data_IF_253498045175
#
_entry.id   IF_253498045175
#
_cell.length_a   1.000
_cell.length_b   1.000
_cell.length_c   1.000
_cell.angle_alpha   90.00
_cell.angle_beta   90.00
_cell.angle_gamma   90.00
#
_symmetry.space_group_name_H-M   'P 1'
#
loop_
_entity.id
_entity.type
_entity.pdbx_description
1 polymer ?
#
# COMPACT_ATOMS: atom_id res chain seq x y z
N UNK A 1 14.15 -20.13 -10.93
CA UNK A 1 14.12 -19.73 -9.39
C UNK A 1 12.19 -19.78 -9.62
N UNK A 2 12.04 -20.49 -8.07
CA UNK A 2 11.10 -19.64 -7.39
C UNK A 2 11.02 -19.45 -5.84
N UNK A 3 9.82 -19.12 -5.25
CA UNK A 3 9.59 -19.11 -4.13
C UNK A 3 9.25 -20.47 -3.24
N UNK A 4 10.36 -21.34 -2.57
CA UNK A 4 10.04 -22.33 -1.94
C UNK A 4 9.02 -21.86 -1.12
N UNK A 5 9.09 -21.45 0.29
CA UNK A 5 8.73 -21.24 1.35
C UNK A 5 8.36 -19.40 1.59
N UNK A 6 7.18 -19.56 2.16
CA UNK A 6 6.90 -18.19 2.67
C UNK A 6 7.37 -18.48 4.28
N UNK A 7 8.12 -17.57 5.16
CA UNK A 7 8.56 -17.58 6.37
C UNK A 7 7.90 -16.94 6.57
N UNK A 8 7.83 -15.02 6.79
CA UNK A 8 6.62 -14.45 6.71
C UNK A 8 6.14 -13.61 6.44
N UNK A 9 5.14 -12.41 6.34
CA UNK A 9 4.37 -11.25 5.84
C UNK A 9 3.57 -10.52 6.45
N UNK A 10 3.90 -9.49 6.14
CA UNK A 10 3.50 -8.50 6.92
C UNK A 10 3.31 -7.42 6.10
N UNK A 11 2.36 -6.37 6.67
CA UNK A 11 2.02 -4.70 6.38
C UNK A 11 3.88 -4.24 5.96
N UNK A 12 4.72 -4.58 6.34
CA UNK A 12 6.42 -3.72 6.51
C UNK A 12 7.14 -4.52 6.02
N UNK A 13 7.05 -5.79 6.21
CA UNK A 13 8.43 -6.43 5.55
C UNK A 13 7.74 -8.13 5.30
N UNK A 14 8.64 -8.90 4.64
CA UNK A 14 8.52 -9.78 3.94
C UNK A 14 9.57 -10.83 4.47
N UNK A 15 9.56 -11.82 4.48
CA UNK A 15 10.69 -13.34 4.67
C UNK A 15 10.45 -14.32 3.71
N UNK A 16 10.74 -14.86 2.84
CA UNK A 16 11.05 -15.80 2.26
C UNK A 16 12.24 -16.89 1.46
N UNK A 17 12.42 -18.07 1.07
CA UNK A 17 13.38 -18.56 0.83
C UNK A 17 13.07 -18.86 -0.59
N UNK A 18 14.34 -18.74 -1.18
CA UNK A 18 14.53 -19.22 -2.76
C UNK A 18 15.69 -19.53 -2.82
N UNK A 19 15.51 -20.98 -3.94
CA UNK A 19 16.95 -21.85 -3.66
C UNK A 19 17.24 -22.30 -2.28
N UNK A 20 17.03 -22.81 -1.19
CA UNK A 20 17.54 -22.91 0.18
C UNK A 20 18.19 -21.48 0.34
N UNK A 21 18.17 -20.61 0.08
CA UNK A 21 18.77 -19.39 0.52
C UNK A 21 17.22 -18.28 1.15
N UNK A 22 17.13 -17.73 2.56
CA UNK A 22 16.66 -16.96 3.36
C UNK A 22 16.91 -15.29 2.87
N UNK A 23 15.85 -14.85 2.25
CA UNK A 23 15.87 -13.36 2.19
C UNK A 23 14.54 -12.70 2.65
N UNK A 24 14.90 -11.21 3.31
CA UNK A 24 14.39 -10.54 3.57
C UNK A 24 13.98 -9.04 2.96
N UNK A 25 13.05 -8.76 3.00
CA UNK A 25 13.03 -7.11 2.41
C UNK A 25 12.23 -5.98 3.52
N UNK A 26 12.03 -4.68 3.62
CA UNK A 26 11.58 -4.02 4.57
C UNK A 26 10.40 -3.60 3.81
N UNK A 27 9.89 -4.25 2.99
CA UNK A 27 8.43 -3.69 2.23
C UNK A 27 7.59 -4.96 2.48
N UNK A 28 6.43 -4.71 2.97
CA UNK A 28 4.80 -5.59 3.10
C UNK A 28 4.57 -5.91 1.66
N UNK A 29 3.49 -7.17 1.49
CA UNK A 29 2.66 -7.15 0.53
C UNK A 29 3.44 -8.64 -0.44
N UNK A 30 2.57 -9.32 -0.61
CA UNK A 30 2.42 -10.69 -1.66
C UNK A 30 3.44 -10.52 -2.51
N UNK A 31 2.72 -9.38 -3.60
CA UNK A 31 3.70 -9.05 -4.72
C UNK A 31 5.01 -8.26 -4.50
N UNK A 32 5.32 -7.69 -3.43
CA UNK A 32 6.92 -7.39 -2.74
C UNK A 32 7.56 -8.53 -3.26
N UNK A 33 7.12 -9.76 -3.10
CA UNK A 33 7.69 -11.06 -2.88
C UNK A 33 8.09 -11.47 -4.78
N UNK A 34 7.31 -11.05 -5.49
CA UNK A 34 7.06 -11.39 -6.67
C UNK A 34 8.10 -10.26 -7.34
N UNK A 35 8.34 -9.16 -6.69
CA UNK A 35 9.47 -8.08 -7.08
C UNK A 35 10.82 -8.61 -6.53
N UNK A 36 10.54 -9.18 -5.68
CA UNK A 36 12.46 -9.71 -5.10
C UNK A 36 12.64 -10.95 -5.69
N UNK A 37 11.90 -11.74 -6.20
CA UNK A 37 12.19 -13.20 -6.81
C UNK A 37 12.74 -12.59 -8.10
N UNK A 38 12.17 -11.79 -8.68
CA UNK A 38 12.52 -10.94 -9.93
C UNK A 38 14.00 -10.68 -10.11
N UNK A 39 13.89 -9.44 -8.90
CA UNK A 39 15.63 -9.39 -8.77
C UNK A 39 16.53 -10.14 -8.45
N UNK A 40 16.00 -11.18 -7.71
CA UNK A 40 17.31 -12.69 -7.20
C UNK A 40 17.46 -13.32 -8.45
N UNK A 41 16.70 -13.53 -9.14
CA UNK A 41 16.49 -14.10 -10.43
C UNK A 41 17.90 -13.61 -11.13
N UNK A 42 17.40 -12.46 -11.95
CA UNK A 42 18.15 -11.24 -12.69
C UNK A 42 19.59 -11.23 -12.01
N UNK A 43 20.14 -11.27 -10.64
CA UNK A 43 20.90 -10.93 -10.42
C UNK A 43 22.09 -12.10 -10.22
N UNK A 44 21.14 -13.49 -9.74
CA UNK A 44 21.91 -14.65 -9.83
C UNK A 44 22.26 -15.39 -11.17
N UNK A 45 21.39 -14.55 -12.37
CA UNK A 45 21.61 -14.49 -13.60
C UNK A 45 23.32 -14.24 -14.34
N UNK A 46 23.33 -12.65 -13.34
CA UNK A 46 24.67 -12.30 -13.64
C UNK A 46 25.93 -12.96 -12.92
N UNK A 47 25.44 -13.76 -11.86
CA UNK A 47 26.61 -14.08 -11.06
C UNK A 47 26.44 -13.91 -9.92
N UNK A 48 26.03 -13.01 -9.48
CA UNK A 48 26.01 -11.75 -7.95
C UNK A 48 25.25 -13.03 -6.87
N UNK A 49 26.22 -12.97 -5.83
CA UNK A 49 26.19 -14.11 -4.90
C UNK A 49 25.43 -13.60 -3.63
N UNK A 50 24.55 -14.47 -3.33
CA UNK A 50 23.44 -14.69 -2.51
C UNK A 50 23.32 -13.58 -1.01
N UNK A 51 24.36 -13.20 -0.38
CA UNK A 51 25.32 -12.31 0.65
C UNK A 51 24.99 -10.86 -0.06
N UNK A 52 25.39 -10.99 -1.53
CA UNK A 52 25.67 -9.48 -1.87
C UNK A 52 24.53 -8.81 -2.02
N UNK A 53 23.20 -9.95 -2.81
CA UNK A 53 21.76 -9.49 -3.04
C UNK A 53 21.19 -9.58 -1.65
N UNK A 54 21.21 -10.16 -0.53
CA UNK A 54 20.77 -9.61 0.91
C UNK A 54 21.37 -8.55 1.74
N UNK A 55 22.46 -7.64 1.25
CA UNK A 55 23.39 -6.40 2.00
C UNK A 55 22.19 -5.81 1.01
N UNK A 56 22.04 -5.38 -0.81
CA UNK A 56 21.42 -5.16 -1.22
C UNK A 56 19.76 -4.67 -0.72
N UNK A 57 18.94 -6.09 -0.37
CA UNK A 57 17.46 -5.68 0.28
C UNK A 57 17.76 -4.79 1.60
N UNK A 58 18.37 -5.23 2.16
CA UNK A 58 18.85 -4.90 3.94
C UNK A 58 18.70 -3.24 3.60
N UNK A 59 20.08 -2.84 2.52
CA UNK A 59 20.16 -1.41 1.99
C UNK A 59 18.78 -0.83 1.65
N UNK A 60 18.02 -1.60 1.11
CA UNK A 60 16.71 -1.03 0.24
C UNK A 60 16.05 0.12 0.90
N UNK A 61 15.17 0.92 0.78
CA UNK A 61 14.33 1.85 1.58
C UNK A 61 13.26 1.95 0.55
N UNK A 62 12.32 2.28 1.15
CA UNK A 62 10.95 2.11 0.62
C UNK A 62 10.72 3.71 0.20
N UNK A 63 10.50 4.16 -1.39
CA UNK A 63 10.39 5.32 -1.79
C UNK A 63 9.93 6.09 -2.89
N UNK A 64 9.53 6.84 -3.29
CA UNK A 64 8.55 7.24 -4.54
C UNK A 64 7.13 6.64 -4.09
N UNK A 65 6.60 6.55 -3.03
CA UNK A 65 5.51 6.12 -2.68
C UNK A 65 5.02 4.73 -2.47
N UNK A 66 6.23 4.06 -2.68
CA UNK A 66 6.17 2.47 -1.96
C UNK A 66 6.12 2.11 -0.99
N UNK A 67 5.45 2.22 -0.33
CA UNK A 67 4.88 1.88 1.09
C UNK A 67 6.49 2.97 2.20
N UNK A 68 6.02 4.13 2.04
CA UNK A 68 7.09 5.47 2.43
C UNK A 68 6.20 5.79 3.49
N UNK A 69 7.53 5.68 4.39
CA UNK A 69 6.44 6.07 5.70
C UNK A 69 7.31 7.50 6.37
N UNK A 70 6.20 8.11 7.40
CA UNK A 70 6.69 9.62 7.67
C UNK A 70 5.71 10.41 8.54
N UNK A 71 5.56 11.43 9.18
CA UNK A 71 4.80 11.65 10.08
C UNK A 71 3.68 12.78 9.64
N UNK A 72 2.63 12.82 10.08
CA UNK A 72 1.91 14.39 9.87
C UNK A 72 1.47 14.56 11.59
N UNK A 73 1.81 15.47 12.01
CA UNK A 73 1.79 15.43 13.33
C UNK A 73 2.45 14.34 14.09
N UNK A 74 1.29 13.88 14.95
CA UNK A 74 1.92 12.57 15.73
C UNK A 74 1.88 11.08 15.36
N UNK A 75 1.10 11.07 13.84
CA UNK A 75 0.37 10.21 13.48
C UNK A 75 1.54 9.88 12.46
N UNK A 76 1.95 8.11 12.61
CA UNK A 76 2.34 7.23 11.23
C UNK A 76 2.04 7.26 10.13
N UNK A 77 2.38 8.15 9.40
CA UNK A 77 1.55 7.98 7.66
C UNK A 77 2.28 6.84 6.80
N UNK A 78 1.64 5.68 6.07
CA UNK A 78 2.50 5.28 5.26
C UNK A 78 1.68 5.38 3.97
N UNK A 79 2.30 5.95 2.66
CA UNK A 79 1.68 6.39 1.65
C UNK A 79 2.44 5.14 0.68
N UNK A 80 0.54 4.87 0.23
CA UNK A 80 0.83 3.45 -1.20
C UNK A 80 0.70 4.03 -2.36
N UNK A 81 1.41 4.50 -3.15
CA UNK A 81 0.54 4.87 -4.72
C UNK A 81 0.56 3.36 -5.48
N UNK A 82 -0.86 3.72 -6.19
CA UNK A 82 -1.36 2.78 -7.29
C UNK A 82 -1.63 3.59 -7.93
N UNK A 83 -1.66 3.13 -9.24
CA UNK A 83 -2.11 3.27 -10.70
C UNK A 83 -3.13 2.26 -11.58
N UNK A 84 -3.37 1.19 -10.94
CA UNK A 84 -4.34 -0.05 -11.83
C UNK A 84 -5.23 -0.62 -10.71
N UNK A 85 -6.25 -1.50 -11.16
CA UNK A 85 -6.76 -2.43 -10.12
C UNK A 85 -6.04 -3.59 -9.78
N UNK A 86 -5.20 -3.92 -10.11
CA UNK A 86 -4.27 -4.95 -9.59
C UNK A 86 -3.54 -4.39 -8.27
N UNK A 87 -2.73 -3.53 -8.68
CA UNK A 87 -1.95 -2.70 -7.60
C UNK A 87 -2.72 -1.88 -5.96
N UNK A 88 -4.27 -1.76 -6.66
CA UNK A 88 -4.82 -1.10 -5.53
C UNK A 88 -5.40 -2.50 -4.38
N UNK A 89 -5.85 -3.92 -5.34
CA UNK A 89 -6.09 -4.51 -4.37
C UNK A 89 -5.13 -5.50 -4.08
N UNK A 90 -4.20 -5.40 -4.41
CA UNK A 90 -2.47 -5.72 -3.55
C UNK A 90 -2.18 -4.94 -2.20
N UNK A 91 -2.33 -3.88 -2.80
CA UNK A 91 -2.21 -2.73 -1.84
C UNK A 91 -3.28 -2.67 -0.54
N UNK A 92 -4.24 -3.08 -0.64
CA UNK A 92 -5.55 -3.36 -0.13
C UNK A 92 -5.24 -4.57 0.87
N UNK A 93 -4.68 -5.92 0.62
CA UNK A 93 -4.46 -7.19 0.59
C UNK A 93 -3.20 -6.88 1.91
N UNK A 94 -2.29 -5.89 1.76
CA UNK A 94 -0.73 -5.12 2.23
C UNK A 94 -1.41 -4.58 3.73
N UNK A 95 -2.56 -3.81 3.24
CA UNK A 95 -2.57 -3.33 4.32
C UNK A 95 -3.88 -3.90 5.14
N UNK A 96 -4.59 -4.67 5.02
CA UNK A 96 -4.97 -6.18 6.10
C UNK A 96 -4.28 -6.36 6.71
N UNK A 97 -3.15 -6.48 6.46
CA UNK A 97 -2.00 -7.53 7.17
C UNK A 97 -1.48 -6.40 8.84
N UNK A 98 -2.40 -5.44 8.65
CA UNK A 98 -1.88 -4.60 10.02
C UNK A 98 -2.70 -4.76 11.11
N UNK A 99 -1.79 -5.28 11.96
CA UNK A 99 -2.01 -6.09 13.65
C UNK A 99 -3.02 -4.54 14.28
N UNK A 100 -3.09 -3.49 13.43
CA UNK A 100 -3.98 -2.65 14.69
C UNK A 100 -5.24 -1.56 13.76
N UNK A 101 -6.05 -0.69 14.29
CA UNK A 101 -7.03 0.16 13.82
C UNK A 101 -6.21 1.52 13.43
N UNK A 102 -6.54 1.49 12.01
CA UNK A 102 -5.62 2.81 11.18
C UNK A 102 -7.11 3.49 10.84
N UNK A 103 -6.64 4.79 10.45
CA UNK A 103 -7.45 5.96 9.47
C UNK A 103 -6.69 5.34 8.04
N UNK A 104 -7.86 5.20 6.77
CA UNK A 104 -7.61 4.78 5.03
C UNK A 104 -7.94 6.38 5.10
N UNK A 105 -6.64 6.91 3.87
CA UNK A 105 -7.24 8.04 3.10
C UNK A 105 -6.94 8.12 1.37
N UNK A 106 -8.12 7.40 0.99
CA UNK A 106 -7.80 7.11 -0.44
C UNK A 106 -7.73 8.88 -1.53
N UNK A 107 -6.52 8.91 -2.70
CA UNK A 107 -6.50 10.14 -2.90
C UNK A 107 -6.60 9.66 -4.75
N UNK A 108 -7.85 10.23 -5.27
CA UNK A 108 -8.02 9.93 -6.76
C UNK A 108 -7.61 11.12 -7.57
N UNK A 109 -6.79 11.01 -8.03
CA UNK A 109 -6.71 12.25 -9.45
C UNK A 109 -6.70 11.68 -10.86
N UNK A 110 -6.61 12.38 -11.76
CA UNK A 110 -6.83 12.40 -13.05
C UNK A 110 -6.36 13.08 -13.82
N UNK A 111 -4.76 13.73 -12.73
CA UNK A 111 -3.86 14.86 -13.63
C UNK A 111 -3.13 13.92 -14.99
N UNK A 112 -2.36 14.53 -15.63
CA UNK A 112 -1.64 13.65 -17.15
C UNK A 112 -0.63 12.89 -16.45
N UNK A 113 0.08 13.06 -15.18
CA UNK A 113 0.85 12.67 -14.92
C UNK A 113 0.71 11.23 -13.90
N UNK A 114 -0.59 11.29 -13.12
CA UNK A 114 -1.45 10.26 -12.75
C UNK A 114 -2.32 9.08 -13.43
N UNK A 115 -2.00 9.60 -14.70
CA UNK A 115 -3.41 9.02 -15.91
C UNK A 115 -4.63 9.61 -15.55
N UNK A 116 -5.36 9.95 -16.63
CA UNK A 116 -6.45 10.23 -17.31
C UNK A 116 -7.89 9.35 -16.70
N UNK A 117 -7.66 8.00 -17.07
CA UNK A 117 -8.04 7.27 -16.98
C UNK A 117 -8.62 7.04 -15.50
N UNK A 118 -9.52 6.95 -14.57
CA UNK A 118 -9.85 6.68 -13.28
C UNK A 118 -10.64 5.10 -13.11
N UNK A 119 -11.85 4.72 -14.03
CA UNK A 119 -12.64 3.87 -14.11
C UNK A 119 -11.70 2.08 -14.01
N UNK A 120 -10.50 2.14 -13.58
CA UNK A 120 -10.32 1.32 -13.15
C UNK A 120 -10.33 0.93 -11.73
N UNK A 121 -10.79 2.09 -11.17
CA UNK A 121 -11.18 1.90 -9.51
C UNK A 121 -12.60 1.46 -9.52
N UNK A 122 -13.19 0.56 -10.35
CA UNK A 122 -14.68 -0.09 -10.46
C UNK A 122 -13.84 -1.83 -10.23
N UNK A 123 -12.81 -1.96 -10.88
CA UNK A 123 -11.94 -3.14 -11.48
C UNK A 123 -10.96 -3.45 -10.18
N UNK A 124 -10.80 -2.60 -8.85
CA UNK A 124 -10.07 -3.07 -8.10
C UNK A 124 -11.09 -3.70 -6.59
N UNK A 125 -10.34 -4.62 -5.86
CA UNK A 125 -11.57 -5.06 -5.03
C UNK A 125 -11.21 -4.32 -3.81
N UNK A 126 -12.01 -3.17 -3.73
CA UNK A 126 -12.25 -2.12 -2.36
C UNK A 126 -13.22 -2.74 -1.48
N UNK A 127 -13.87 -3.76 -1.95
CA UNK A 127 -15.17 -4.52 -1.11
C UNK A 127 -14.16 -4.90 -0.08
N UNK A 128 -13.10 -5.46 0.48
CA UNK A 128 -11.87 -5.99 1.26
C UNK A 128 -12.06 -5.25 2.32
N UNK A 129 -12.30 -3.77 2.27
CA UNK A 129 -12.11 -2.43 3.10
C UNK A 129 -12.93 -2.75 4.41
N UNK A 130 -14.20 -3.46 4.08
CA UNK A 130 -15.50 -3.94 4.74
C UNK A 130 -14.92 -5.31 5.92
N UNK A 131 -13.39 -5.40 5.76
CA UNK A 131 -13.74 -6.33 6.55
C UNK A 131 -12.68 -6.04 7.32
N UNK A 132 -12.03 -4.84 7.73
CA UNK A 132 -10.65 -4.16 8.41
C UNK A 132 -11.69 -3.18 9.72
N UNK A 133 -10.56 -3.25 10.76
CA UNK A 133 -10.91 -2.17 11.66
C UNK A 133 -10.07 -0.83 10.89
N UNK A 134 -11.41 0.06 10.38
CA UNK A 134 -11.21 1.55 9.54
C UNK A 134 -12.35 2.28 10.58
N UNK A 135 -11.19 2.91 11.27
CA UNK A 135 -12.67 3.92 12.05
C UNK A 135 -13.57 4.99 10.97
N UNK A 136 -12.72 5.58 9.91
CA UNK A 136 -12.97 6.38 9.15
C UNK A 136 -12.27 6.09 7.57
N UNK A 137 -12.29 6.88 6.73
CA UNK A 137 -12.32 6.91 5.52
C UNK A 137 -11.97 8.40 4.42
N UNK A 138 -10.95 8.75 4.31
CA UNK A 138 -11.02 9.92 3.45
C UNK A 138 -10.41 9.91 2.12
N UNK A 139 -11.62 10.21 1.26
CA UNK A 139 -11.67 10.77 -0.12
C UNK A 139 -11.55 11.82 -0.75
N UNK A 140 -10.40 11.79 -0.96
CA UNK A 140 -9.86 12.87 -1.85
C UNK A 140 -8.73 13.09 -2.82
N UNK A 141 -8.53 14.15 -3.42
CA UNK A 141 -8.25 14.20 -4.39
C UNK A 141 -9.14 15.00 -5.57
N UNK A 142 -8.26 14.97 -6.66
CA UNK A 142 -9.84 15.96 -7.85
C UNK A 142 -11.04 15.48 -8.45
N UNK A 143 -9.91 13.92 -7.89
CA UNK A 143 -11.80 13.07 -8.22
C UNK A 143 -12.37 12.67 -6.72
N UNK A 144 -12.53 13.27 -5.83
CA UNK A 144 -12.73 13.08 -4.49
C UNK A 144 -14.47 12.32 -4.33
N UNK A 145 -14.78 12.87 -4.65
CA UNK A 145 -16.30 12.42 -5.29
C UNK A 145 -16.83 11.53 -6.04
N UNK A 146 -15.60 10.97 -6.96
CA UNK A 146 -15.52 9.78 -7.88
C UNK A 146 -15.48 7.88 -6.79
N UNK A 147 -14.03 8.74 -6.43
CA UNK A 147 -13.69 7.35 -5.31
C UNK A 147 -14.86 7.57 -3.92
N UNK A 148 -14.99 8.81 -3.94
CA UNK A 148 -16.28 8.41 -2.62
C UNK A 148 -17.67 7.54 -2.84
N UNK A 149 -17.93 7.80 -3.98
CA UNK A 149 -19.15 6.82 -4.40
C UNK A 149 -18.62 5.41 -4.80
N UNK A 150 -17.16 5.17 -5.04
CA UNK A 150 -17.06 3.78 -5.37
C UNK A 150 -16.85 3.15 -3.64
N UNK A 151 -16.10 3.87 -3.28
CA UNK A 151 -15.95 3.14 -1.40
C UNK A 151 -17.27 2.87 -0.90
N UNK A 152 -18.61 4.07 -1.08
CA UNK A 152 -19.83 3.99 -0.63
C UNK A 152 -20.41 2.54 -1.37
N UNK A 153 -20.28 2.21 -2.84
CA UNK A 153 -20.51 0.92 -3.20
C UNK A 153 -20.78 -0.43 -2.76
N UNK A 154 -19.19 -0.28 -1.94
CA UNK A 154 -18.48 -1.26 -1.30
C UNK A 154 -19.21 -1.85 -0.42
N UNK A 155 -20.11 -1.04 0.14
CA UNK A 155 -21.06 -1.17 1.59
C UNK A 155 -20.40 -0.83 3.08
N UNK A 156 -19.47 -0.15 2.92
CA UNK A 156 -18.70 0.59 3.67
C UNK A 156 -19.58 1.51 4.14
N UNK A 157 -19.54 2.19 6.13
CA UNK A 157 -20.85 3.13 6.32
C UNK A 157 -20.42 4.60 4.97
N UNK A 158 -21.16 4.88 4.96
CA UNK A 158 -21.52 6.11 4.00
C UNK A 158 -21.13 7.22 5.15
N UNK A 159 -21.56 7.18 6.46
CA UNK A 159 -21.45 8.27 7.18
C UNK A 159 -20.25 8.18 8.18
N UNK A 160 -19.12 7.28 7.55
CA UNK A 160 -17.43 7.46 8.76
C UNK A 160 -16.80 7.74 6.93
N UNK A 161 -17.43 8.29 5.67
CA UNK A 161 -16.08 8.62 4.59
C UNK A 161 -16.90 10.19 4.64
N UNK A 162 -15.39 10.62 4.37
CA UNK A 162 -15.48 11.97 4.38
C UNK A 162 -14.55 12.28 3.26
N UNK A 163 -15.61 13.58 2.21
CA UNK A 163 -15.23 13.78 0.83
C UNK A 163 -14.47 15.03 1.57
N UNK A 164 -13.09 15.37 0.26
CA UNK A 164 -12.01 16.22 1.13
C UNK A 164 -11.70 16.75 -0.34
N UNK A 165 -11.50 17.16 -1.28
CA UNK A 165 -11.03 18.28 -2.41
C UNK A 165 -9.70 18.78 -2.44
N UNK A 166 -9.40 19.30 -1.37
CA UNK A 166 -8.19 19.92 -1.02
C UNK A 166 -7.25 18.76 -0.15
N UNK A 167 -5.99 18.39 -0.77
CA UNK A 167 -4.82 17.98 0.06
C UNK A 167 -4.98 18.58 1.60
N UNK A 168 -5.24 19.46 1.80
CA UNK A 168 -4.79 20.42 3.03
C UNK A 168 -5.75 20.27 3.82
N UNK A 169 -7.03 19.94 3.45
CA UNK A 169 -7.85 19.21 4.48
C UNK A 169 -7.54 17.90 4.80
N UNK A 170 -7.65 17.50 3.66
CA UNK A 170 -7.04 15.92 3.60
C UNK A 170 -6.00 15.78 5.38
N UNK A 171 -4.93 16.20 4.82
CA UNK A 171 -3.61 16.76 6.02
C UNK A 171 -4.44 16.77 7.52
N UNK A 172 -5.04 17.84 7.49
CA UNK A 172 -5.57 18.19 8.70
C UNK A 172 -6.61 17.20 9.84
N UNK A 173 -7.37 17.02 8.47
CA UNK A 173 -8.44 15.73 8.78
C UNK A 173 -7.45 13.97 9.57
N UNK A 174 -6.04 14.52 9.19
CA UNK A 174 -5.46 12.63 9.47
C UNK A 174 -5.06 13.16 10.98
N UNK A 175 -4.31 14.87 11.00
CA UNK A 175 -3.96 14.87 12.65
C UNK A 175 -5.06 14.79 13.50
N UNK A 176 -6.17 14.91 13.30
CA UNK A 176 -7.89 14.87 14.14
C UNK A 176 -8.06 13.70 14.68
N UNK A 177 -7.11 12.54 13.48
CA UNK A 177 -8.37 11.21 13.78
C UNK A 177 -7.47 10.65 15.18
N UNK A 178 -8.50 9.39 15.72
CA UNK A 178 -8.32 9.27 16.67
C UNK A 178 -6.98 8.16 16.52
N UNK A 179 -7.04 7.24 15.43
CA UNK A 179 -6.03 6.22 15.07
C UNK A 179 -4.50 7.30 14.95
N UNK A 180 -3.55 6.36 16.05
CA UNK A 180 -2.45 6.59 15.34
C UNK A 180 -1.49 6.47 14.51
N UNK A 181 -2.10 5.81 14.23
CA UNK A 181 -1.31 5.01 12.19
C UNK A 181 -2.33 5.44 11.10
N UNK A 182 -2.15 6.32 9.74
CA UNK A 182 -2.53 6.40 8.80
C UNK A 182 -1.89 5.55 7.69
N UNK A 183 -3.11 5.25 6.73
CA UNK A 183 -2.80 4.57 5.34
C UNK A 183 -2.72 5.68 4.15
N UNK A 184 -2.51 6.16 3.21
CA UNK A 184 -2.84 7.28 2.50
C UNK A 184 -2.23 6.60 0.70
#
# INVERSE_FOLDING_TARGET
YAVSDLLSLTHRSSNFRIQGQDYHINIGGLYNIYNALAAVSVAGFFGVQPEVIKQGFDRSRAVFGRQETFKIGDKECTLVLIKNPVGATQAIEMIKLAPYSFSLSVLLNANYADGIDTSWIWDADFEQITQMDIPEINAGGVRHSEIARRLRVTGYPAEKITEMADLKEVFQRIKQQETPHAYI
#
